data_IF_178950996797
#
_entry.id   IF_178950996797
#
_cell.length_a   1.000
_cell.length_b   1.000
_cell.length_c   1.000
_cell.angle_alpha   90.00
_cell.angle_beta   90.00
_cell.angle_gamma   90.00
#
_symmetry.space_group_name_H-M   'P 1'
#
loop_
_entity.id
_entity.type
_entity.pdbx_description
1 polymer ?
#
# COMPACT_ATOMS: atom_id res chain seq x y z
N UNK A 1 17.47 2.33 -26.10
CA UNK A 1 16.27 3.23 -25.96
C UNK A 1 16.25 4.27 -24.98
N UNK A 2 17.35 5.60 -24.62
CA UNK A 2 16.57 6.47 -23.55
C UNK A 2 15.44 6.94 -23.73
N UNK A 3 14.43 6.58 -22.72
CA UNK A 3 13.02 7.46 -22.90
C UNK A 3 13.22 8.91 -23.24
N UNK A 4 12.43 9.24 -23.81
CA UNK A 4 12.50 10.34 -24.02
C UNK A 4 11.78 11.36 -23.40
N UNK A 5 11.14 11.26 -22.22
CA UNK A 5 10.07 11.73 -20.90
C UNK A 5 10.97 12.11 -19.55
N UNK A 6 10.45 13.29 -19.36
CA UNK A 6 10.72 14.09 -18.47
C UNK A 6 10.11 13.47 -16.86
N UNK A 7 9.23 12.58 -16.98
CA UNK A 7 8.67 11.78 -15.87
C UNK A 7 8.39 10.47 -16.24
N UNK A 8 7.72 9.72 -14.87
CA UNK A 8 7.47 8.54 -15.25
C UNK A 8 6.06 8.12 -15.67
N UNK A 9 6.22 7.13 -16.40
CA UNK A 9 4.62 7.07 -16.86
C UNK A 9 3.50 7.37 -15.85
N UNK A 10 2.22 7.82 -16.03
CA UNK A 10 1.21 7.56 -14.92
C UNK A 10 0.76 6.35 -14.71
N UNK A 11 0.83 5.34 -15.44
CA UNK A 11 0.70 3.84 -14.08
C UNK A 11 2.11 3.49 -13.65
N UNK A 12 2.99 3.85 -13.81
CA UNK A 12 4.17 3.87 -13.46
C UNK A 12 4.26 4.06 -11.75
N UNK A 13 3.62 5.41 -12.09
CA UNK A 13 3.41 6.52 -11.14
C UNK A 13 2.50 5.58 -9.82
N UNK A 14 1.36 5.55 -10.55
CA UNK A 14 0.47 5.05 -10.04
C UNK A 14 0.79 3.07 -9.17
N UNK A 15 1.61 2.56 -9.69
CA UNK A 15 2.56 1.07 -9.57
C UNK A 15 2.90 1.52 -7.67
N UNK A 16 4.23 2.60 -8.36
CA UNK A 16 5.21 3.25 -7.27
C UNK A 16 4.26 3.51 -6.18
N UNK A 17 3.33 4.25 -6.52
CA UNK A 17 2.55 4.59 -5.21
C UNK A 17 2.14 3.59 -4.22
N UNK A 18 1.64 2.38 -5.31
CA UNK A 18 0.87 1.40 -4.22
C UNK A 18 1.94 0.40 -3.34
N UNK A 19 3.37 0.06 -4.28
CA UNK A 19 4.37 -0.14 -3.92
C UNK A 19 4.96 0.44 -2.34
N UNK A 20 5.34 1.71 -2.16
CA UNK A 20 5.45 2.75 -1.20
C UNK A 20 4.44 2.43 -0.43
N UNK A 21 3.70 3.08 -0.57
CA UNK A 21 2.46 2.90 0.61
C UNK A 21 1.96 1.17 1.19
N UNK A 22 2.24 0.36 0.30
CA UNK A 22 2.14 -1.18 1.16
C UNK A 22 3.45 -1.31 1.94
N UNK A 23 4.64 -1.21 1.39
CA UNK A 23 5.44 -1.50 2.14
C UNK A 23 6.00 -0.87 3.56
N UNK A 24 5.12 0.83 3.27
CA UNK A 24 5.57 1.31 4.83
C UNK A 24 4.64 1.29 5.53
N UNK A 25 2.99 0.69 5.21
CA UNK A 25 2.58 0.13 6.30
C UNK A 25 2.92 -1.03 6.71
N UNK A 26 3.71 -2.07 5.93
CA UNK A 26 3.92 -3.53 6.50
C UNK A 26 5.04 -3.17 7.31
N UNK A 27 6.32 -2.46 7.29
CA UNK A 27 7.79 -2.13 7.58
C UNK A 27 7.22 -1.69 8.84
N UNK A 28 6.24 -0.63 9.28
CA UNK A 28 5.57 0.03 10.51
C UNK A 28 5.37 -1.27 11.86
N UNK A 29 4.16 -2.21 11.15
CA UNK A 29 4.20 -3.00 11.59
C UNK A 29 5.00 -4.15 12.10
N UNK A 30 6.04 -4.70 10.93
CA UNK A 30 7.35 -5.55 11.66
C UNK A 30 7.68 -4.52 12.49
N UNK A 31 7.82 -3.52 12.85
CA UNK A 31 8.97 -2.68 13.57
C UNK A 31 8.09 -3.04 14.90
N UNK A 32 7.09 -2.79 14.88
CA UNK A 32 5.82 -2.58 15.83
C UNK A 32 6.02 -4.03 16.88
N UNK A 33 6.10 -5.05 16.09
CA UNK A 33 5.92 -6.53 16.32
C UNK A 33 6.45 -7.01 16.90
N UNK A 34 8.11 -6.33 16.26
CA UNK A 34 9.74 -6.77 16.79
C UNK A 34 9.83 -7.22 18.14
N UNK A 35 9.84 -6.24 19.28
CA UNK A 35 10.10 -6.12 20.67
C UNK A 35 9.53 -7.66 20.85
N UNK A 36 8.07 -7.77 20.96
CA UNK A 36 7.54 -9.04 21.43
C UNK A 36 7.73 -9.90 20.71
N UNK A 37 8.53 -10.62 19.62
CA UNK A 37 8.94 -11.62 19.17
C UNK A 37 10.25 -12.26 20.10
N UNK A 38 9.80 -13.32 20.89
CA UNK A 38 10.69 -14.38 21.56
C UNK A 38 11.67 -15.33 21.07
N UNK A 39 11.21 -16.02 20.25
CA UNK A 39 11.71 -16.72 19.02
C UNK A 39 12.88 -16.85 18.74
N UNK A 40 14.20 -16.78 19.05
CA UNK A 40 15.40 -15.97 18.20
C UNK A 40 16.00 -16.26 16.90
N UNK A 41 15.39 -17.88 15.70
CA UNK A 41 15.42 -17.62 14.39
C UNK A 41 14.12 -16.27 13.89
N UNK A 42 13.10 -16.75 14.38
CA UNK A 42 12.07 -15.78 14.01
C UNK A 42 12.57 -14.14 14.14
N UNK A 43 13.14 -13.94 15.34
CA UNK A 43 13.82 -12.53 15.67
C UNK A 43 14.53 -12.07 14.60
N UNK A 44 15.66 -13.28 14.39
CA UNK A 44 16.36 -12.81 13.20
C UNK A 44 15.60 -12.43 12.08
N UNK A 45 14.89 -13.25 11.40
CA UNK A 45 13.94 -13.03 10.18
C UNK A 45 13.31 -11.90 10.24
N UNK A 46 12.49 -11.41 11.21
CA UNK A 46 11.81 -10.05 11.31
C UNK A 46 12.70 -8.90 11.38
N UNK A 47 13.81 -8.93 11.66
CA UNK A 47 15.48 -8.21 11.56
C UNK A 47 15.59 -8.12 9.79
N UNK A 48 15.75 -9.00 9.96
CA UNK A 48 16.21 -9.02 8.00
C UNK A 48 15.56 -8.76 7.34
N UNK A 49 14.08 -8.87 7.70
CA UNK A 49 12.79 -7.95 6.57
C UNK A 49 12.68 -6.73 6.94
N UNK A 50 12.62 -6.18 8.11
CA UNK A 50 12.80 -4.95 8.50
C UNK A 50 14.19 -3.95 7.38
N UNK A 51 14.60 -4.87 7.79
CA UNK A 51 16.35 -4.34 6.98
C UNK A 51 15.96 -3.98 5.79
N UNK A 52 15.43 -4.97 5.00
CA UNK A 52 15.14 -5.26 3.66
C UNK A 52 13.93 -4.45 3.25
N UNK A 53 13.22 -4.76 3.79
CA UNK A 53 12.18 -3.56 3.31
C UNK A 53 12.10 -1.91 3.51
N UNK A 54 13.08 -1.54 4.61
CA UNK A 54 13.64 -0.76 4.81
C UNK A 54 14.59 0.52 3.38
N UNK A 55 14.92 -0.82 2.79
CA UNK A 55 16.43 -0.71 1.70
C UNK A 55 15.50 -0.46 0.29
N UNK A 56 14.53 -1.22 0.07
CA UNK A 56 13.07 -1.06 -0.75
C UNK A 56 12.62 0.44 -0.57
N UNK A 57 12.29 0.52 0.04
CA UNK A 57 11.64 1.95 0.65
C UNK A 57 12.59 2.80 0.20
N UNK A 58 13.63 3.17 0.76
CA UNK A 58 15.00 3.94 0.44
C UNK A 58 15.39 4.18 -1.37
N UNK A 59 15.19 2.54 -2.30
CA UNK A 59 15.50 2.55 -3.46
C UNK A 59 14.00 3.14 -4.13
N UNK A 60 12.76 2.79 -3.81
CA UNK A 60 11.74 3.25 -4.58
C UNK A 60 11.44 4.77 -4.37
N UNK A 61 12.19 5.44 -2.99
CA UNK A 61 11.82 6.82 -2.77
C UNK A 61 12.74 7.71 -4.14
N UNK A 62 13.60 6.98 -4.53
CA UNK A 62 14.79 7.70 -5.24
C UNK A 62 13.85 8.34 -6.80
N UNK A 63 12.86 7.74 -6.91
CA UNK A 63 12.01 7.44 -8.55
C UNK A 63 10.73 8.61 -7.47
N UNK A 64 10.22 9.23 -6.94
CA UNK A 64 9.01 10.60 -6.19
C UNK A 64 10.12 11.79 -6.90
N UNK A 65 11.02 12.35 -7.52
CA UNK A 65 11.63 13.16 -7.77
C UNK A 65 11.15 13.73 -9.81
N UNK A 66 10.91 12.16 -10.19
CA UNK A 66 10.56 11.91 -11.68
C UNK A 66 9.11 11.80 -11.86
N UNK A 67 8.34 11.83 -10.69
CA UNK A 67 6.59 11.68 -10.70
C UNK A 67 6.22 12.96 -11.87
N UNK A 68 5.20 13.04 -12.18
CA UNK A 68 4.31 14.27 -12.90
C UNK A 68 4.10 14.83 -11.54
N UNK A 69 4.42 16.27 -11.50
CA UNK A 69 3.42 17.25 -10.44
C UNK A 69 2.72 18.17 -11.43
N UNK A 70 1.71 18.27 -10.46
CA UNK A 70 0.40 19.22 -10.57
C UNK A 70 0.62 20.82 -9.56
N UNK A 71 -0.12 21.59 -10.07
CA UNK A 71 -0.11 22.78 -8.98
C UNK A 71 -0.67 22.48 -7.98
N UNK A 72 0.40 22.84 -6.63
CA UNK A 72 0.23 22.57 -5.45
C UNK A 72 -0.48 22.88 -4.70
N UNK A 73 -1.71 22.29 -3.71
CA UNK A 73 -2.35 22.37 -2.18
C UNK A 73 -1.82 22.69 -1.50
N UNK A 74 -2.57 23.31 0.07
CA UNK A 74 -1.86 23.39 1.18
C UNK A 74 -2.08 22.15 1.94
N UNK A 75 -1.02 21.73 2.68
CA UNK A 75 -1.13 20.29 3.25
C UNK A 75 -2.40 20.66 4.60
N UNK A 76 -3.51 19.71 4.34
CA UNK A 76 -3.99 19.22 5.49
C UNK A 76 -3.87 18.19 6.51
N UNK A 77 -4.07 19.00 7.72
CA UNK A 77 -3.87 17.74 9.13
C UNK A 77 -4.59 16.25 8.83
N UNK A 78 -3.72 15.40 8.64
CA UNK A 78 -4.51 14.08 8.33
C UNK A 78 -4.18 13.03 9.88
N UNK A 79 -5.25 12.26 9.82
CA UNK A 79 -5.22 11.26 11.04
C UNK A 79 -4.45 10.11 10.36
N UNK A 80 -3.27 10.27 10.47
CA UNK A 80 -2.61 8.89 10.05
C UNK A 80 -2.98 7.73 11.10
N UNK A 81 -3.32 7.60 11.88
CA UNK A 81 -3.85 6.42 12.41
C UNK A 81 -4.53 5.86 12.29
N UNK A 82 -5.87 6.17 11.52
CA UNK A 82 -6.83 5.77 11.29
C UNK A 82 -6.22 5.57 9.59
N UNK A 83 -5.82 6.81 8.73
CA UNK A 83 -5.55 6.09 7.70
C UNK A 83 -4.38 5.05 7.30
N UNK A 84 -3.61 4.73 7.89
CA UNK A 84 -2.94 3.45 8.17
C UNK A 84 -3.61 2.29 8.54
N UNK A 85 -4.73 2.41 9.06
CA UNK A 85 -5.85 1.25 9.62
C UNK A 85 -6.58 1.00 8.95
N UNK A 86 -7.27 1.82 8.11
CA UNK A 86 -8.17 1.73 6.29
C UNK A 86 -7.05 1.54 5.57
N UNK A 87 -6.10 2.51 4.95
CA UNK A 87 -5.12 1.49 4.13
C UNK A 87 -5.20 0.55 4.32
N UNK A 88 -4.72 -0.52 5.00
CA UNK A 88 -4.40 -2.39 5.34
C UNK A 88 -5.49 -2.83 4.96
N UNK A 89 -6.55 -2.57 5.53
CA UNK A 89 -8.04 -3.01 5.00
C UNK A 89 -7.82 -2.65 3.13
N UNK A 90 -7.94 -1.41 3.10
CA UNK A 90 -8.41 -1.35 1.23
C UNK A 90 -7.08 -2.42 0.89
N UNK A 91 -5.75 -2.23 1.52
CA UNK A 91 -4.55 -3.40 0.90
C UNK A 91 -5.43 -5.23 0.71
N UNK A 92 -5.52 -5.22 1.69
CA UNK A 92 -6.17 -6.56 2.36
C UNK A 92 -7.56 -6.98 0.81
N UNK A 93 -8.13 -6.03 0.91
CA UNK A 93 -9.21 -6.25 -0.10
C UNK A 93 -8.85 -5.84 -1.42
N UNK A 94 -8.07 -5.56 -2.18
CA UNK A 94 -7.31 -5.52 -3.77
C UNK A 94 -6.62 -6.89 -3.13
N UNK A 95 -5.74 -7.43 -2.35
CA UNK A 95 -5.42 -8.81 -2.36
C UNK A 95 -6.57 -9.80 -2.33
N UNK A 96 -7.23 -9.96 -1.71
CA UNK A 96 -8.55 -11.02 -1.59
C UNK A 96 -9.45 -10.66 -2.78
N UNK A 97 -9.32 -9.76 -3.98
CA UNK A 97 -10.19 -9.48 -5.41
C UNK A 97 -9.16 -10.38 -6.06
N UNK A 98 -7.85 -9.83 -6.16
CA UNK A 98 -6.93 -10.41 -7.35
C UNK A 98 -6.76 -12.08 -6.82
N UNK A 99 -6.76 -12.63 -5.44
CA UNK A 99 -6.56 -14.44 -4.70
C UNK A 99 -8.15 -14.74 -5.26
N UNK A 100 -9.20 -14.02 -5.44
CA UNK A 100 -10.36 -14.95 -5.85
C UNK A 100 -10.29 -15.00 -7.37
N UNK A 101 -10.31 -13.97 -7.99
CA UNK A 101 -10.38 -13.69 -9.30
C UNK A 101 -9.63 -15.19 -10.15
N UNK A 102 -7.82 -15.20 -9.50
CA UNK A 102 -7.53 -15.93 -10.33
C UNK A 102 -7.83 -17.49 -9.43
N UNK A 103 -8.24 -17.71 -8.02
CA UNK A 103 -8.89 -18.86 -8.23
C UNK A 103 -10.34 -19.79 -8.58
N UNK A 104 -11.22 -18.26 -9.36
CA UNK A 104 -12.44 -19.11 -9.90
C UNK A 104 -11.68 -19.43 -11.51
N UNK A 105 -10.18 -18.75 -11.88
CA UNK A 105 -9.90 -19.61 -13.41
C UNK A 105 -9.80 -21.49 -13.28
N UNK A 106 -8.88 -21.17 -12.43
CA UNK A 106 -8.35 -22.40 -11.96
C UNK A 106 -9.40 -23.06 -11.28
N UNK A 107 -10.48 -23.15 -10.68
CA UNK A 107 -11.24 -24.08 -10.03
C UNK A 107 -12.54 -25.25 -10.96
N UNK A 108 -12.48 -26.29 -11.30
CA UNK A 108 -12.67 -26.83 -12.19
C UNK A 108 -14.66 -27.59 -11.78
N UNK A 109 -14.82 -27.55 -10.41
CA UNK A 109 -15.75 -27.66 -9.36
C UNK A 109 -17.03 -26.29 -9.78
N UNK A 110 -18.16 -26.22 -9.72
CA UNK A 110 -18.90 -25.58 -10.33
C UNK A 110 -19.67 -25.20 -9.31
N UNK A 111 -19.86 -25.87 -8.25
CA UNK A 111 -20.74 -25.54 -6.46
C UNK A 111 -19.15 -24.80 -6.04
N UNK A 112 -18.32 -24.82 -6.21
CA UNK A 112 -16.66 -24.02 -5.38
C UNK A 112 -16.58 -22.92 -6.54
N UNK A 113 -17.17 -22.47 -7.80
CA UNK A 113 -17.25 -21.57 -8.10
C UNK A 113 -17.69 -20.52 -7.85
N UNK A 114 -18.93 -21.19 -7.55
CA UNK A 114 -19.80 -20.09 -7.27
C UNK A 114 -19.65 -19.67 -5.95
N UNK A 115 -19.00 -19.72 -4.73
CA UNK A 115 -18.43 -19.90 -3.55
C UNK A 115 -17.38 -18.75 -3.92
N UNK A 116 -16.50 -18.98 -4.49
CA UNK A 116 -15.22 -17.61 -4.96
C UNK A 116 -15.96 -16.36 -5.76
N UNK A 117 -17.02 -16.80 -6.46
CA UNK A 117 -17.52 -15.70 -6.88
C UNK A 117 -18.27 -14.98 -6.06
N UNK A 118 -18.92 -15.76 -4.72
CA UNK A 118 -19.70 -14.64 -4.17
C UNK A 118 -18.65 -14.00 -3.03
N UNK A 119 -17.59 -14.50 -2.60
CA UNK A 119 -16.81 -13.65 -1.58
C UNK A 119 -15.52 -13.01 -2.52
N UNK A 120 -15.75 -13.07 -3.86
CA UNK A 120 -15.26 -12.10 -4.95
C UNK A 120 -15.72 -10.67 -5.00
N UNK A 121 -17.25 -10.76 -4.83
CA UNK A 121 -18.31 -9.68 -5.03
C UNK A 121 -18.28 -9.33 -3.29
N UNK A 122 -18.04 -10.19 -2.36
CA UNK A 122 -17.95 -9.86 -1.17
C UNK A 122 -16.52 -8.53 -0.74
N UNK A 123 -15.58 -9.16 -1.28
CA UNK A 123 -13.76 -8.51 -1.25
C UNK A 123 -14.41 -6.85 -2.23
N UNK A 124 -15.08 -7.10 -3.05
CA UNK A 124 -15.62 -5.43 -4.03
C UNK A 124 -16.08 -4.76 -3.05
N UNK A 125 -17.44 -5.22 -2.58
CA UNK A 125 -18.12 -4.35 -1.89
C UNK A 125 -17.08 -3.61 -1.06
N UNK A 126 -16.62 -4.86 -0.06
CA UNK A 126 -15.59 -4.37 1.25
C UNK A 126 -14.79 -3.54 0.95
N UNK A 127 -13.86 -3.48 -0.43
CA UNK A 127 -12.94 -2.46 -1.24
C UNK A 127 -13.97 -1.01 -1.44
N UNK A 128 -14.79 -0.99 -1.89
CA UNK A 128 -15.54 0.12 -2.03
C UNK A 128 -16.10 1.14 -0.60
N UNK A 129 -16.50 0.27 0.13
CA UNK A 129 -16.78 1.03 1.40
C UNK A 129 -15.62 1.19 2.48
N UNK A 130 -14.53 0.88 2.04
CA UNK A 130 -13.01 0.93 2.75
C UNK A 130 -12.34 2.42 1.84
N UNK A 131 -12.63 2.40 0.31
CA UNK A 131 -12.65 3.60 -0.39
C UNK A 131 -13.19 4.92 0.08
N UNK A 132 -14.72 4.68 0.42
CA UNK A 132 -15.31 5.79 0.57
C UNK A 132 -15.05 6.39 1.85
N UNK A 133 -14.81 5.43 3.06
CA UNK A 133 -14.62 6.08 4.26
C UNK A 133 -13.28 7.16 4.33
N UNK A 134 -12.32 6.43 3.87
CA UNK A 134 -10.96 7.31 3.46
C UNK A 134 -10.98 8.34 2.35
N UNK A 135 -11.80 8.49 1.26
CA UNK A 135 -12.13 9.73 0.29
C UNK A 135 -12.64 11.20 1.31
N UNK A 136 -14.07 10.31 2.17
CA UNK A 136 -15.04 11.07 2.60
C UNK A 136 -14.12 12.30 4.07
N UNK A 137 -13.46 11.67 4.24
CA UNK A 137 -12.45 11.61 5.53
C UNK A 137 -11.04 12.70 4.48
N UNK A 138 -10.80 12.65 3.66
CA UNK A 138 -9.64 13.11 3.03
C UNK A 138 -8.24 12.68 3.60
N UNK A 139 -8.74 11.55 4.06
CA UNK A 139 -7.22 10.61 4.58
C UNK A 139 -6.96 9.23 2.52
N UNK A 140 -7.52 9.43 2.17
CA UNK A 140 -6.75 8.97 0.55
C UNK A 140 -7.46 10.01 -0.93
N UNK A 141 -6.64 11.19 -0.60
CA UNK A 141 -6.43 12.09 -1.81
C UNK A 141 -7.06 11.65 -3.41
N UNK A 142 -7.25 10.79 -3.58
CA UNK A 142 -7.61 10.10 -5.15
C UNK A 142 -7.88 10.43 -6.39
N UNK A 143 -8.15 12.21 -6.38
CA UNK A 143 -8.30 13.12 -7.06
C UNK A 143 -7.13 14.26 -7.23
N UNK A 144 -6.10 14.54 -6.09
CA UNK A 144 -5.24 15.25 -6.02
C UNK A 144 -3.89 14.11 -5.70
N UNK A 145 -3.57 13.95 -7.41
CA UNK A 145 -2.43 12.92 -7.01
C UNK A 145 -0.89 13.92 -6.22
N UNK A 146 -1.12 15.07 -6.24
CA UNK A 146 0.22 15.77 -5.56
C UNK A 146 -0.18 15.82 -4.19
N UNK A 147 -1.06 15.61 -3.68
CA UNK A 147 -1.37 15.09 -2.51
C UNK A 147 -0.69 13.42 -2.32
N UNK A 148 -1.78 13.09 -3.09
CA UNK A 148 -1.25 11.45 -2.64
C UNK A 148 0.04 11.01 -2.62
N UNK A 149 1.23 11.66 -3.59
CA UNK A 149 2.51 11.16 -4.10
C UNK A 149 3.34 12.03 -2.39
N UNK A 150 2.95 13.33 -1.94
CA UNK A 150 3.46 13.89 -0.97
C UNK A 150 3.36 12.30 0.49
N UNK A 151 1.84 12.23 0.57
CA UNK A 151 1.49 11.61 1.64
C UNK A 151 2.02 10.26 1.66
N UNK A 152 2.40 9.75 0.13
CA UNK A 152 3.28 8.17 0.36
C UNK A 152 4.70 8.66 0.87
N UNK A 153 5.19 9.82 0.83
CA UNK A 153 6.87 10.21 1.24
C UNK A 153 6.54 10.23 2.76
N UNK A 154 5.69 10.98 3.26
CA UNK A 154 5.94 11.27 4.37
C UNK A 154 5.24 10.06 5.19
N UNK A 155 4.60 9.22 4.63
CA UNK A 155 4.28 7.89 5.33
C UNK A 155 5.52 7.07 5.60
N UNK A 156 6.49 7.07 4.24
CA UNK A 156 7.50 6.27 4.22
C UNK A 156 8.54 6.57 5.00
N UNK A 157 9.16 7.95 4.83
CA UNK A 157 9.73 8.64 5.83
C UNK A 157 9.62 8.18 7.35
N UNK A 158 8.05 8.61 7.94
CA UNK A 158 7.95 8.11 8.95
C UNK A 158 8.30 6.53 9.40
N UNK A 159 7.88 5.14 8.68
CA UNK A 159 8.11 4.25 8.94
C UNK A 159 9.46 3.91 8.65
N UNK A 160 10.34 4.55 7.85
CA UNK A 160 11.65 4.70 8.11
C UNK A 160 12.54 4.95 9.63
N UNK A 161 12.26 6.10 9.73
CA UNK A 161 12.49 6.71 11.31
C UNK A 161 12.09 6.19 12.49
N UNK A 162 11.22 5.05 12.44
CA UNK A 162 10.73 4.52 13.91
C UNK A 162 11.87 3.74 13.89
N UNK A 163 12.12 3.42 15.39
CA UNK A 163 12.80 2.65 15.80
C UNK A 163 12.04 0.90 16.16
N UNK A 164 12.55 0.13 15.75
CA UNK A 164 12.21 -1.26 16.81
C UNK A 164 13.43 -2.37 17.34
#
# INVERSE_FOLDING_TARGET
MTPNHSHLAWHETLELHELVASQSNALMKLKKAYPEITDPILKTIFKQMIETLSQNIIDLLQFYPLTPKLSSTDAALRDDASATAAGDLLGLAKSLIKNYAGAITETATPSLRKVFTKHLNAAIDNHAKIFNYLYERNLYPAYDLNQLLQNDVDSANNALSQPY
#
